data_IF_441658315836
#
_entry.id   IF_441658315836
#
_cell.length_a   1.000
_cell.length_b   1.000
_cell.length_c   1.000
_cell.angle_alpha   90.00
_cell.angle_beta   90.00
_cell.angle_gamma   90.00
#
_symmetry.space_group_name_H-M   'P 1'
#
loop_
_entity.id
_entity.type
_entity.pdbx_description
1 polymer ?
#
# COMPACT_ATOMS: atom_id res chain seq x y z
N UNK A 1 17.01 23.04 12.97
CA UNK A 1 16.98 21.63 12.89
C UNK A 1 17.88 20.65 13.84
N UNK A 2 17.64 20.30 14.92
CA UNK A 2 18.42 19.81 15.94
C UNK A 2 18.42 18.51 15.42
N UNK A 3 20.21 18.11 15.50
CA UNK A 3 20.46 16.74 14.61
C UNK A 3 20.55 15.97 16.41
N UNK A 4 19.76 15.22 16.35
CA UNK A 4 19.85 14.06 17.44
C UNK A 4 21.08 13.38 17.46
N UNK A 5 21.90 13.07 18.68
CA UNK A 5 23.68 12.67 18.82
C UNK A 5 23.37 11.31 18.56
N UNK A 6 24.29 11.18 17.70
CA UNK A 6 24.68 9.56 17.19
C UNK A 6 24.27 8.25 17.86
N UNK A 7 24.66 8.84 19.26
CA UNK A 7 24.67 7.75 20.34
C UNK A 7 22.73 7.10 20.68
N UNK A 8 22.26 8.56 20.70
CA UNK A 8 20.42 8.55 21.06
C UNK A 8 20.09 8.16 19.50
N UNK A 9 20.80 8.03 18.35
CA UNK A 9 19.92 7.45 17.21
C UNK A 9 20.41 6.08 17.32
N UNK A 10 21.68 5.62 17.68
CA UNK A 10 21.58 4.36 17.23
C UNK A 10 21.14 3.45 18.51
N UNK A 11 20.14 3.99 19.70
CA UNK A 11 19.96 3.59 20.73
C UNK A 11 18.70 3.18 20.06
N UNK A 12 17.83 3.84 19.72
CA UNK A 12 16.48 4.16 18.72
C UNK A 12 16.63 3.16 17.81
N UNK A 13 17.50 2.94 16.76
CA UNK A 13 17.25 2.08 16.34
C UNK A 13 17.06 0.53 16.44
N UNK A 14 17.89 0.34 17.50
CA UNK A 14 18.27 -0.74 18.03
C UNK A 14 17.07 -1.53 18.87
N UNK A 15 16.35 -0.78 18.94
CA UNK A 15 14.55 -1.09 20.21
C UNK A 15 13.82 -1.36 18.57
N UNK A 16 13.83 -0.70 17.61
CA UNK A 16 12.93 -1.03 16.41
C UNK A 16 13.69 -1.55 14.81
N UNK A 17 12.88 -3.05 15.37
CA UNK A 17 13.97 -4.13 14.21
C UNK A 17 13.04 -3.27 12.54
N UNK A 18 12.20 -3.04 12.33
CA UNK A 18 11.45 -2.14 11.19
C UNK A 18 12.44 -0.94 11.11
N UNK A 19 12.40 -0.40 12.10
CA UNK A 19 13.25 1.18 11.81
C UNK A 19 15.30 0.71 11.52
N UNK A 20 15.34 0.06 12.55
CA UNK A 20 16.97 -0.89 11.53
C UNK A 20 16.85 -1.33 10.15
N UNK A 21 15.65 -1.79 9.95
CA UNK A 21 15.63 -2.14 8.68
C UNK A 21 15.37 -1.33 7.35
N UNK A 22 14.52 -0.21 7.77
CA UNK A 22 14.78 0.79 6.95
C UNK A 22 15.94 1.78 7.11
N UNK A 23 16.72 1.98 8.08
CA UNK A 23 17.84 2.45 8.24
C UNK A 23 18.76 2.06 7.47
N UNK A 24 19.01 0.59 7.19
CA UNK A 24 20.14 -0.27 6.69
C UNK A 24 19.48 -0.25 4.65
N UNK A 25 18.41 0.03 4.42
CA UNK A 25 17.72 -0.27 3.10
C UNK A 25 18.34 1.00 2.53
N UNK A 26 17.98 2.45 3.43
CA UNK A 26 18.35 3.82 3.18
C UNK A 26 19.63 3.57 2.62
N UNK A 27 20.90 3.15 3.57
CA UNK A 27 21.82 3.57 3.45
C UNK A 27 22.88 2.54 2.46
N UNK A 28 22.16 1.14 2.16
CA UNK A 28 22.47 0.51 1.01
C UNK A 28 22.37 1.02 -0.63
N UNK A 29 20.85 1.99 -0.33
CA UNK A 29 20.23 3.03 -1.48
C UNK A 29 21.45 4.12 -1.44
N UNK A 30 21.52 5.08 -0.53
CA UNK A 30 22.86 5.83 -0.69
C UNK A 30 24.19 5.56 -1.34
N UNK A 31 25.01 4.40 -1.47
CA UNK A 31 25.62 3.97 -2.05
C UNK A 31 25.73 3.47 -3.82
N UNK A 32 24.42 3.83 -4.34
CA UNK A 32 23.95 3.50 -5.81
C UNK A 32 24.04 4.99 -6.75
N UNK A 33 24.45 5.49 -7.38
CA UNK A 33 24.06 6.16 -8.73
C UNK A 33 22.74 6.13 -9.23
N UNK A 34 21.86 7.11 -8.26
CA UNK A 34 20.15 7.08 -8.28
C UNK A 34 20.04 8.77 -8.75
N UNK A 35 18.70 8.76 -10.10
CA UNK A 35 18.38 9.91 -10.24
C UNK A 35 17.59 10.36 -9.34
N UNK A 36 16.75 11.40 -9.15
CA UNK A 36 15.40 12.05 -7.93
C UNK A 36 14.75 11.53 -7.59
N UNK A 37 14.64 10.39 -8.15
CA UNK A 37 13.37 9.50 -8.34
C UNK A 37 13.19 7.83 -7.60
N UNK A 38 14.88 7.94 -7.61
CA UNK A 38 15.38 6.44 -7.23
C UNK A 38 15.48 5.70 -8.35
N UNK A 39 15.82 5.89 -9.15
CA UNK A 39 16.33 4.88 -10.15
C UNK A 39 17.44 4.74 -10.59
N UNK A 40 18.21 4.16 -11.86
CA UNK A 40 19.19 4.21 -11.58
C UNK A 40 19.36 5.54 -12.65
N UNK A 41 20.90 6.64 -12.19
CA UNK A 41 21.53 7.24 -12.82
C UNK A 41 22.07 7.36 -14.57
N UNK A 42 21.20 7.19 -15.56
CA UNK A 42 21.58 6.68 -16.84
C UNK A 42 22.41 8.29 -17.41
N UNK A 43 23.67 8.18 -17.97
CA UNK A 43 24.06 8.82 -18.63
C UNK A 43 23.74 8.86 -20.16
N UNK A 44 23.37 9.95 -20.57
CA UNK A 44 22.84 9.94 -21.98
C UNK A 44 23.69 10.90 -22.97
N UNK A 45 23.90 11.04 -24.13
CA UNK A 45 24.50 11.92 -25.04
C UNK A 45 23.35 11.82 -26.06
N UNK A 46 22.87 13.20 -26.45
CA UNK A 46 21.65 14.22 -27.17
C UNK A 46 22.57 15.70 -28.02
N UNK A 47 22.22 15.32 -29.20
CA UNK A 47 21.91 16.29 -30.80
C UNK A 47 23.37 15.79 -31.84
N UNK A 48 23.39 15.91 -32.57
CA UNK A 48 24.07 16.07 -33.35
C UNK A 48 25.73 17.02 -34.05
N UNK A 49 25.99 17.04 -33.21
CA UNK A 49 27.66 17.75 -33.18
C UNK A 49 28.73 16.94 -33.38
N UNK A 50 28.96 16.39 -34.34
CA UNK A 50 30.20 15.26 -34.79
C UNK A 50 29.59 14.00 -34.33
N UNK A 51 30.39 13.18 -34.51
CA UNK A 51 30.37 11.51 -33.68
C UNK A 51 31.23 12.27 -32.37
N UNK A 52 30.40 11.93 -31.05
CA UNK A 52 30.88 12.20 -30.07
C UNK A 52 31.44 10.32 -29.70
N UNK A 53 32.14 10.62 -28.46
CA UNK A 53 32.07 9.24 -27.77
C UNK A 53 31.25 9.21 -26.96
N UNK A 54 30.04 8.16 -27.02
CA UNK A 54 28.98 7.91 -26.36
C UNK A 54 29.08 7.46 -24.85
N UNK A 55 28.80 8.54 -23.62
CA UNK A 55 28.65 7.89 -22.52
C UNK A 55 28.24 6.45 -22.12
N UNK A 56 28.81 6.11 -21.34
CA UNK A 56 28.93 4.36 -20.85
C UNK A 56 27.83 4.51 -19.80
N UNK A 57 27.07 3.64 -19.40
CA UNK A 57 26.46 3.83 -18.10
C UNK A 57 27.01 2.34 -17.47
N UNK A 58 28.02 2.18 -16.44
CA UNK A 58 27.83 0.79 -15.61
C UNK A 58 27.07 0.60 -14.48
N UNK A 59 26.55 -0.52 -15.00
CA UNK A 59 25.16 -0.56 -13.73
C UNK A 59 26.25 -2.45 -13.01
N UNK A 60 26.26 -1.82 -11.88
CA UNK A 60 26.99 -2.87 -10.87
C UNK A 60 26.00 -3.73 -10.73
N UNK A 61 26.26 -5.43 -10.51
CA UNK A 61 25.43 -6.73 -9.94
C UNK A 61 24.83 -6.08 -8.55
N UNK A 62 23.69 -6.35 -8.29
CA UNK A 62 23.33 -6.78 -6.80
C UNK A 62 23.57 -7.99 -6.11
N UNK A 63 24.21 -8.08 -5.74
CA UNK A 63 24.41 -9.00 -4.57
C UNK A 63 23.84 -10.07 -3.61
N UNK A 64 22.74 -8.55 -3.39
CA UNK A 64 21.56 -9.46 -2.59
C UNK A 64 20.34 -8.43 -3.47
N UNK A 65 19.92 -9.03 -4.12
CA UNK A 65 18.54 -8.60 -5.04
C UNK A 65 17.19 -8.73 -3.53
N UNK A 66 16.65 -7.92 -4.21
CA UNK A 66 15.38 -7.65 -2.74
C UNK A 66 14.38 -8.75 -2.84
N UNK A 67 14.49 -9.42 -1.96
CA UNK A 67 12.98 -10.49 -1.81
C UNK A 67 12.02 -9.98 -1.23
N UNK A 68 11.15 -9.91 -1.30
CA UNK A 68 9.67 -9.97 -0.96
C UNK A 68 8.82 -11.26 -0.99
N UNK A 69 8.74 -11.11 0.72
CA UNK A 69 7.88 -12.57 1.17
C UNK A 69 6.26 -12.60 1.11
N UNK A 70 5.74 -13.67 0.81
CA UNK A 70 4.57 -13.52 1.15
C UNK A 70 3.77 -13.44 2.32
N UNK A 71 3.18 -12.95 3.32
CA UNK A 71 2.41 -13.07 4.26
C UNK A 71 0.83 -14.06 3.97
N UNK A 72 0.33 -14.63 5.17
CA UNK A 72 -0.70 -15.19 4.99
C UNK A 72 -1.85 -14.72 5.96
N UNK A 73 -2.78 -14.72 5.73
CA UNK A 73 -4.28 -14.67 6.23
C UNK A 73 -4.90 -16.03 6.12
N UNK A 74 -5.54 -16.92 7.57
CA UNK A 74 -5.76 -17.88 6.79
C UNK A 74 -7.09 -18.22 8.55
N UNK A 75 -7.65 -18.91 8.44
CA UNK A 75 -9.07 -19.55 9.18
C UNK A 75 -9.91 -20.50 8.92
N UNK A 76 -9.98 -21.04 10.09
CA UNK A 76 -11.05 -22.74 9.71
C UNK A 76 -12.18 -22.42 10.39
N UNK A 77 -12.75 -22.38 9.18
CA UNK A 77 -14.34 -22.04 9.54
C UNK A 77 -14.89 -23.97 10.14
N UNK A 78 -15.64 -23.99 10.98
CA UNK A 78 -16.43 -25.24 11.39
C UNK A 78 -17.50 -24.98 11.06
N UNK A 79 -18.49 -26.15 10.57
CA UNK A 79 -19.58 -26.30 10.31
C UNK A 79 -19.92 -27.48 10.29
N UNK A 80 -21.09 -27.92 10.95
CA UNK A 80 -21.74 -29.23 11.53
C UNK A 80 -22.16 -29.77 10.43
N UNK A 81 -21.79 -30.81 10.26
CA UNK A 81 -22.66 -32.16 9.03
C UNK A 81 -24.16 -31.96 8.76
N UNK A 82 -24.99 -31.42 9.77
CA UNK A 82 -26.27 -31.32 9.81
C UNK A 82 -26.87 -30.16 8.98
N UNK A 83 -25.69 -29.22 9.39
CA UNK A 83 -25.95 -28.02 8.38
C UNK A 83 -25.24 -27.94 6.97
N UNK A 84 -24.78 -29.01 6.55
CA UNK A 84 -23.83 -29.58 5.43
C UNK A 84 -25.06 -30.02 4.70
N UNK A 85 -25.69 -30.64 5.63
CA UNK A 85 -26.62 -32.23 5.26
C UNK A 85 -28.21 -31.65 5.11
N UNK A 86 -28.51 -30.34 5.62
CA UNK A 86 -30.36 -29.39 5.54
C UNK A 86 -29.66 -28.85 4.23
N UNK A 87 -29.96 -28.99 2.91
CA UNK A 87 -30.57 -27.96 1.63
C UNK A 87 -31.63 -27.22 1.65
N UNK A 88 -31.45 -26.09 2.67
CA UNK A 88 -32.51 -24.97 1.92
C UNK A 88 -32.86 -24.54 0.97
N UNK A 89 -33.54 -24.59 0.18
CA UNK A 89 -33.43 -24.23 -1.30
C UNK A 89 -34.52 -22.88 -1.06
N UNK A 90 -34.19 -21.95 -1.27
CA UNK A 90 -33.00 -20.78 -1.99
C UNK A 90 -31.49 -20.60 -1.49
N UNK A 91 -31.69 -21.04 -0.35
CA UNK A 91 -30.49 -20.67 0.57
C UNK A 91 -29.18 -21.89 1.39
N UNK A 92 -28.40 -21.83 0.57
CA UNK A 92 -26.94 -22.83 1.31
C UNK A 92 -26.36 -22.05 2.19
N UNK A 93 -26.74 -22.76 3.20
CA UNK A 93 -26.29 -21.86 4.62
C UNK A 93 -24.62 -22.08 4.83
N UNK A 94 -23.72 -23.54 4.32
CA UNK A 94 -22.59 -23.32 4.37
C UNK A 94 -21.83 -22.43 3.21
N UNK A 95 -22.66 -22.20 2.06
CA UNK A 95 -21.94 -21.08 0.80
C UNK A 95 -21.99 -19.85 1.92
N UNK A 96 -22.99 -19.77 2.11
CA UNK A 96 -22.93 -17.84 2.46
C UNK A 96 -22.11 -17.77 3.77
N UNK A 97 -22.07 -19.13 4.82
CA UNK A 97 -20.79 -18.84 5.72
C UNK A 97 -19.32 -18.76 5.40
N UNK A 98 -19.21 -19.62 4.42
CA UNK A 98 -17.60 -19.18 3.21
C UNK A 98 -17.92 -18.31 2.60
N UNK A 99 -18.66 -17.50 2.58
CA UNK A 99 -18.75 -16.19 1.72
C UNK A 99 -18.36 -15.13 2.77
N UNK A 100 -18.66 -15.41 3.74
CA UNK A 100 -19.07 -14.19 5.07
C UNK A 100 -17.19 -14.58 5.78
N UNK A 101 -16.98 -15.26 5.36
CA UNK A 101 -15.51 -15.98 5.74
C UNK A 101 -14.23 -15.53 4.80
N UNK A 102 -14.48 -15.54 3.56
CA UNK A 102 -14.11 -14.81 2.87
C UNK A 102 -13.65 -13.65 2.61
N UNK A 103 -15.00 -12.86 2.99
CA UNK A 103 -14.81 -11.50 3.31
C UNK A 103 -14.33 -10.68 4.07
N UNK A 104 -14.45 -11.69 5.64
CA UNK A 104 -13.23 -10.92 6.57
C UNK A 104 -12.39 -11.57 6.64
N UNK A 105 -11.42 -12.03 5.58
CA UNK A 105 -10.13 -12.55 5.36
C UNK A 105 -9.84 -11.71 3.83
N UNK A 106 -10.62 -11.03 3.35
CA UNK A 106 -10.08 -9.92 2.03
C UNK A 106 -10.18 -8.90 2.91
N UNK A 107 -10.90 -8.30 4.39
CA UNK A 107 -10.78 -7.21 5.10
C UNK A 107 -9.49 -7.04 5.60
N UNK A 108 -9.24 -8.34 6.62
CA UNK A 108 -7.98 -8.72 7.28
C UNK A 108 -6.88 -8.41 5.96
N UNK A 109 -6.62 -8.49 4.98
CA UNK A 109 -5.53 -8.87 3.71
C UNK A 109 -5.47 -7.41 3.35
N UNK A 110 -6.85 -6.46 2.99
CA UNK A 110 -6.44 -5.02 2.93
C UNK A 110 -5.96 -4.19 4.35
N UNK A 111 -6.31 -4.64 4.88
CA UNK A 111 -5.99 -4.16 6.45
C UNK A 111 -4.74 -4.09 6.50
N UNK A 112 -3.92 -5.19 6.38
CA UNK A 112 -2.29 -5.95 6.45
C UNK A 112 -1.67 -5.08 5.36
N UNK A 113 -2.39 -4.76 3.80
CA UNK A 113 -1.70 -4.29 2.72
C UNK A 113 -1.61 -2.83 3.45
N UNK A 114 -2.20 -1.97 4.00
CA UNK A 114 -1.94 -0.55 4.47
C UNK A 114 -1.05 -0.87 5.24
N UNK A 115 -1.63 -1.36 6.80
CA UNK A 115 -0.96 -1.01 8.49
C UNK A 115 0.39 -2.25 8.49
N UNK A 116 0.56 -3.28 7.90
CA UNK A 116 1.61 -4.50 8.13
C UNK A 116 3.17 -3.54 8.29
N UNK A 117 3.28 -3.55 9.47
CA UNK A 117 4.95 -3.20 9.84
C UNK A 117 6.35 -3.58 8.68
N UNK A 118 5.85 -4.68 8.23
CA UNK A 118 6.88 -5.28 6.87
C UNK A 118 6.63 -5.19 5.75
N UNK A 119 5.71 -5.06 5.42
CA UNK A 119 4.91 -4.78 4.01
C UNK A 119 4.18 -3.72 3.44
N UNK A 120 3.50 -2.99 4.67
CA UNK A 120 2.16 -2.88 4.62
C UNK A 120 3.03 -1.00 3.85
N UNK A 121 1.52 -0.49 3.22
CA UNK A 121 1.79 0.77 2.73
C UNK A 121 2.47 1.95 3.34
N UNK A 122 1.67 2.06 4.12
CA UNK A 122 1.90 3.30 5.53
C UNK A 122 3.52 3.03 5.87
N UNK A 123 4.29 2.30 6.18
CA UNK A 123 5.65 2.19 7.16
C UNK A 123 6.46 1.86 5.87
N UNK A 124 6.00 1.41 4.44
CA UNK A 124 7.35 1.21 3.66
C UNK A 124 7.42 2.54 2.45
N UNK A 125 6.43 3.38 2.49
CA UNK A 125 7.01 4.18 1.97
C UNK A 125 8.02 5.47 2.39
N UNK A 126 9.04 5.34 1.64
CA UNK A 126 10.78 6.16 1.85
C UNK A 126 10.44 7.76 2.75
N UNK A 127 11.24 7.78 3.55
CA UNK A 127 11.33 8.64 4.54
C UNK A 127 11.61 10.47 3.56
N UNK A 128 11.70 9.95 2.49
CA UNK A 128 11.69 11.57 1.96
C UNK A 128 10.72 11.65 0.91
N UNK A 129 10.04 10.87 0.77
CA UNK A 129 8.42 10.59 0.27
C UNK A 129 7.64 10.66 0.98
N UNK A 130 7.79 11.31 2.51
CA UNK A 130 7.20 11.73 3.66
C UNK A 130 6.89 13.10 3.83
N UNK A 131 5.25 13.90 3.63
CA UNK A 131 5.38 15.11 4.10
C UNK A 131 4.35 15.11 5.79
N UNK A 132 4.69 16.26 6.00
CA UNK A 132 3.71 16.81 6.79
C UNK A 132 2.60 18.04 6.45
N UNK A 133 1.47 17.76 6.77
CA UNK A 133 0.83 19.21 6.52
C UNK A 133 1.09 20.21 7.21
N UNK A 134 0.96 21.39 6.33
CA UNK A 134 1.43 22.54 6.72
C UNK A 134 0.30 23.32 8.15
N UNK A 135 -0.90 23.02 8.03
CA UNK A 135 -1.73 23.53 8.88
C UNK A 135 -2.49 23.10 9.49
N UNK A 136 -2.77 21.18 9.83
CA UNK A 136 -3.27 20.61 10.28
C UNK A 136 -4.12 19.98 9.41
N UNK A 137 -5.22 20.43 8.50
CA UNK A 137 -5.96 20.00 7.57
C UNK A 137 -5.44 19.61 6.37
N UNK A 138 -5.90 18.54 5.62
CA UNK A 138 -5.48 19.07 4.24
C UNK A 138 -5.72 19.59 3.46
N UNK A 139 -4.54 20.30 2.76
CA UNK A 139 -4.81 21.46 1.82
C UNK A 139 -4.54 21.39 0.73
N UNK A 140 -5.08 22.10 -0.47
CA UNK A 140 -4.79 22.03 -2.14
C UNK A 140 -3.00 22.04 -2.20
N UNK A 141 -2.30 22.68 -1.52
CA UNK A 141 -1.17 22.68 -1.31
C UNK A 141 -0.07 21.64 -1.19
N UNK A 142 -0.64 21.09 0.08
CA UNK A 142 -0.53 19.91 0.55
C UNK A 142 -0.67 18.75 -0.62
N UNK A 143 -1.48 18.98 -1.09
CA UNK A 143 -1.80 17.89 -2.18
C UNK A 143 -1.12 18.23 -3.68
N UNK A 144 -1.02 19.24 -4.04
CA UNK A 144 -0.23 19.40 -5.25
C UNK A 144 1.29 19.31 -4.56
N UNK A 145 1.58 19.74 -3.62
CA UNK A 145 3.18 19.27 -3.21
C UNK A 145 3.33 17.64 -2.91
N UNK A 146 2.32 16.49 -2.46
CA UNK A 146 2.51 15.32 -2.67
C UNK A 146 2.45 15.08 -4.11
N UNK A 147 1.93 15.65 -5.12
CA UNK A 147 1.91 15.11 -6.31
C UNK A 147 3.20 15.55 -7.30
N UNK A 148 3.48 16.78 -6.88
CA UNK A 148 4.89 17.37 -7.73
C UNK A 148 6.32 16.52 -6.80
N UNK A 149 6.53 16.38 -5.63
CA UNK A 149 7.48 15.32 -5.87
C UNK A 149 7.58 13.96 -6.76
N UNK A 150 6.41 13.31 -7.21
CA UNK A 150 6.35 12.25 -7.95
C UNK A 150 6.17 12.28 -9.52
N UNK A 151 6.40 11.58 -10.05
CA UNK A 151 6.11 11.00 -11.25
C UNK A 151 4.84 10.13 -11.62
N UNK A 152 3.77 10.83 -12.22
CA UNK A 152 2.55 9.53 -12.74
C UNK A 152 2.26 9.26 -11.98
N UNK A 153 1.80 9.73 -10.95
CA UNK A 153 1.01 9.50 -9.40
C UNK A 153 -0.55 9.38 -10.46
N UNK A 154 -1.05 7.58 -10.00
CA UNK A 154 -2.10 7.28 -10.61
C UNK A 154 -3.37 8.01 -9.56
N UNK A 155 -3.14 7.22 -8.28
CA UNK A 155 -4.54 7.33 -7.11
C UNK A 155 -3.78 7.90 -5.81
N UNK A 156 -4.87 8.47 -4.97
CA UNK A 156 -4.74 8.80 -3.69
C UNK A 156 -5.51 7.97 -3.32
N UNK A 157 -5.07 7.63 -1.93
CA UNK A 157 -6.04 6.37 -1.03
C UNK A 157 -5.97 7.75 0.11
N UNK A 158 -6.87 7.74 0.80
CA UNK A 158 -7.64 8.25 1.82
C UNK A 158 -8.61 8.11 2.35
N UNK A 159 -8.70 8.22 4.02
CA UNK A 159 -9.78 7.51 5.05
C UNK A 159 -11.18 8.80 4.52
N UNK A 160 -11.84 8.40 4.61
CA UNK A 160 -13.16 8.95 4.18
C UNK A 160 -13.32 10.27 4.92
N UNK A 161 -13.29 10.30 6.30
CA UNK A 161 -13.44 11.90 7.00
C UNK A 161 -12.09 12.54 6.65
N UNK A 162 -11.13 12.07 6.01
CA UNK A 162 -9.81 13.04 5.68
C UNK A 162 -10.42 13.91 3.74
N UNK A 163 -11.20 12.59 3.34
CA UNK A 163 -11.64 13.38 2.23
C UNK A 163 -12.45 14.35 2.51
N UNK A 164 -13.42 14.31 3.36
CA UNK A 164 -14.41 15.60 4.00
C UNK A 164 -13.35 16.58 4.59
N UNK A 165 -12.26 16.53 5.17
CA UNK A 165 -11.62 17.59 5.48
C UNK A 165 -10.57 18.07 4.43
N UNK A 166 -10.37 17.55 3.01
CA UNK A 166 -9.67 18.46 1.68
C UNK A 166 -11.21 18.73 1.55
N UNK A 167 -12.13 18.56 1.30
CA UNK A 167 -13.45 18.88 0.60
C UNK A 167 -13.79 20.55 1.17
N UNK A 168 -13.76 20.16 2.73
CA UNK A 168 -13.87 21.65 3.58
C UNK A 168 -12.93 22.61 3.25
N UNK A 169 -11.37 22.32 3.53
CA UNK A 169 -10.58 23.39 2.73
C UNK A 169 -10.98 23.74 1.60
N UNK A 170 -10.83 22.86 0.38
CA UNK A 170 -11.40 23.14 -0.81
C UNK A 170 -12.33 24.10 -1.03
N UNK A 171 -13.65 24.00 -0.07
CA UNK A 171 -14.76 24.50 0.01
C UNK A 171 -14.52 26.79 0.48
N UNK A 172 -13.41 26.62 1.40
CA UNK A 172 -12.77 27.34 2.21
C UNK A 172 -12.04 28.54 0.92
N UNK A 173 -11.49 27.82 0.03
CA UNK A 173 -10.94 28.57 -0.98
C UNK A 173 -11.38 28.67 -2.59
N UNK A 174 -12.49 28.79 -2.57
CA UNK A 174 -14.03 28.13 -3.65
C UNK A 174 -13.15 27.42 -4.64
N UNK A 175 -12.55 26.67 -4.44
CA UNK A 175 -12.09 25.14 -5.23
C UNK A 175 -12.95 24.08 -4.85
N UNK A 176 -13.20 23.78 -6.08
CA UNK A 176 -14.14 22.61 -6.62
C UNK A 176 -13.37 21.20 -7.48
N UNK A 177 -13.51 20.37 -6.24
CA UNK A 177 -12.39 19.14 -7.03
C UNK A 177 -13.05 18.35 -8.00
N UNK A 178 -12.19 18.41 -9.94
CA UNK A 178 -12.88 17.41 -10.18
C UNK A 178 -13.69 16.02 -10.19
N UNK A 179 -14.35 15.54 -10.78
CA UNK A 179 -15.00 14.03 -10.65
C UNK A 179 -14.25 13.43 -11.77
N UNK A 180 -13.96 12.21 -11.46
CA UNK A 180 -13.09 11.20 -12.45
C UNK A 180 -13.99 9.77 -12.37
N UNK A 181 -14.33 9.25 -13.65
CA UNK A 181 -14.63 7.40 -13.58
C UNK A 181 -13.35 6.80 -13.54
N UNK A 182 -13.45 5.68 -12.54
CA UNK A 182 -12.75 4.78 -11.86
C UNK A 182 -13.17 3.37 -12.07
N UNK A 183 -13.28 2.75 -13.22
CA UNK A 183 -14.08 1.56 -12.88
C UNK A 183 -15.70 1.81 -13.03
N UNK A 184 -15.98 2.73 -13.60
CA UNK A 184 -17.33 2.92 -13.74
C UNK A 184 -18.33 3.58 -12.02
N UNK A 185 -16.77 3.62 -11.37
CA UNK A 185 -17.71 4.80 -9.92
C UNK A 185 -17.02 5.80 -10.38
N UNK A 186 -17.45 6.97 -9.91
CA UNK A 186 -16.98 8.49 -9.98
C UNK A 186 -16.73 8.82 -8.20
N UNK A 187 -15.31 8.91 -8.30
CA UNK A 187 -14.60 9.70 -7.03
C UNK A 187 -13.96 10.96 -7.76
N UNK A 188 -14.05 11.82 -6.31
CA UNK A 188 -13.14 13.46 -6.28
C UNK A 188 -11.93 13.13 -6.92
N UNK A 189 -11.17 13.90 -7.45
CA UNK A 189 -10.11 13.90 -8.02
C UNK A 189 -9.34 15.13 -7.76
N UNK A 190 -8.34 15.42 -7.55
CA UNK A 190 -7.55 16.62 -7.19
C UNK A 190 -6.03 16.28 -8.79
N UNK A 191 -6.29 17.73 -9.32
CA UNK A 191 -5.60 17.77 -10.55
C UNK A 191 -5.33 16.18 -11.61
N UNK A 192 -6.75 16.05 -11.36
CA UNK A 192 -7.25 14.71 -12.57
C UNK A 192 -6.57 13.29 -12.20
N UNK A 193 -5.96 13.30 -10.32
CA UNK A 193 -5.81 11.92 -9.64
C UNK A 193 -7.00 11.66 -8.65
N UNK A 194 -7.43 10.57 -9.10
CA UNK A 194 -8.62 10.30 -8.10
C UNK A 194 -8.50 10.12 -6.70
N UNK A 195 -9.28 10.51 -5.73
CA UNK A 195 -8.86 10.41 -4.24
C UNK A 195 -10.03 9.09 -4.05
N UNK A 196 -9.27 7.60 -3.67
CA UNK A 196 -9.71 6.39 -3.35
C UNK A 196 -10.44 6.20 -2.19
N UNK A 197 -11.82 6.43 -1.39
CA UNK A 197 -11.89 5.92 -0.17
C UNK A 197 -11.16 4.74 0.56
N UNK A 198 -10.33 4.76 1.62
CA UNK A 198 -9.65 3.70 2.19
C UNK A 198 -9.88 3.96 3.68
N UNK A 199 -10.75 2.90 4.63
CA UNK A 199 -11.37 2.67 5.79
C UNK A 199 -10.09 2.42 6.88
N UNK A 200 -9.02 1.14 5.66
CA UNK A 200 -8.27 0.49 6.68
C UNK A 200 -6.60 1.88 7.25
N UNK A 201 -7.25 3.24 6.79
CA UNK A 201 -5.71 4.32 6.99
C UNK A 201 -6.31 4.91 8.38
N UNK A 202 -4.99 4.14 9.23
CA UNK A 202 -5.57 4.33 10.87
C UNK A 202 -5.81 5.97 11.36
N UNK A 203 -6.59 6.33 12.00
CA UNK A 203 -7.09 7.31 12.77
C UNK A 203 -6.22 7.34 14.30
N UNK A 204 -5.38 8.43 14.66
CA UNK A 204 -4.49 8.32 15.35
C UNK A 204 -5.81 9.00 16.83
N UNK A 205 -4.86 9.16 18.50
CA UNK A 205 -6.04 9.03 19.64
C UNK A 205 -6.37 10.77 19.14
N UNK A 206 -5.23 11.79 18.51
CA UNK A 206 -5.06 13.04 18.43
C UNK A 206 -6.27 13.43 17.13
N UNK A 207 -6.89 12.52 16.60
CA UNK A 207 -7.70 12.97 15.48
C UNK A 207 -7.14 12.96 14.07
N UNK A 208 -5.87 12.91 14.15
CA UNK A 208 -4.84 12.94 12.66
C UNK A 208 -5.09 11.60 12.27
N UNK A 209 -4.83 11.61 10.75
CA UNK A 209 -4.80 10.11 9.82
C UNK A 209 -3.58 10.39 8.27
N UNK A 210 -3.55 9.69 7.52
CA UNK A 210 -2.31 10.25 6.40
C UNK A 210 -3.33 9.75 5.30
N UNK A 211 -2.64 10.87 4.30
CA UNK A 211 -3.14 10.03 2.88
C UNK A 211 -1.73 9.51 2.20
N UNK A 212 -2.36 8.35 1.25
CA UNK A 212 -1.37 8.18 0.43
C UNK A 212 -1.42 8.30 -1.09
N UNK A 213 -0.50 8.95 -1.43
CA UNK A 213 -0.12 8.81 -3.43
C UNK A 213 0.87 7.99 -3.98
N UNK A 214 0.12 7.67 -4.93
CA UNK A 214 0.94 6.12 -5.41
C UNK A 214 0.82 6.08 -6.94
N UNK A 215 1.66 5.57 -7.23
CA UNK A 215 2.14 5.44 -8.71
C UNK A 215 1.65 3.25 -8.69
N UNK A 216 1.27 3.00 -9.55
CA UNK A 216 0.50 1.51 -9.51
C UNK A 216 0.99 0.77 -10.99
N UNK A 217 1.67 -0.37 -10.96
CA UNK A 217 1.72 -1.14 -12.03
C UNK A 217 3.29 -1.64 -12.05
N UNK A 218 3.71 -2.47 -12.60
CA UNK A 218 5.19 -3.49 -13.21
C UNK A 218 5.71 -2.32 -13.91
N UNK A 219 5.24 -2.33 -15.29
CA UNK A 219 5.51 -1.28 -16.09
C UNK A 219 6.13 0.04 -16.13
N UNK A 220 4.97 0.91 -14.87
CA UNK A 220 5.46 2.07 -14.18
C UNK A 220 6.51 1.45 -12.99
N UNK A 221 7.10 1.06 -12.94
CA UNK A 221 7.58 1.10 -11.53
C UNK A 221 6.92 1.42 -10.28
N UNK A 222 5.99 0.97 -10.00
CA UNK A 222 4.81 1.74 -9.03
C UNK A 222 4.91 1.06 -7.73
N UNK A 223 3.46 0.81 -7.52
CA UNK A 223 3.27 -0.37 -5.76
C UNK A 223 2.67 -0.82 -6.72
N UNK A 224 3.10 -2.51 -6.29
CA UNK A 224 2.62 -3.88 -6.88
C UNK A 224 2.14 -4.88 -5.72
N UNK A 225 0.56 -5.43 -5.92
CA UNK A 225 -0.18 -6.26 -5.12
C UNK A 225 1.02 -7.81 -5.56
N UNK A 226 1.61 -8.28 -4.58
CA UNK A 226 1.92 -9.96 -4.63
C UNK A 226 0.80 -10.71 -4.39
N UNK A 227 0.76 -11.71 -5.04
CA UNK A 227 -0.07 -12.72 -4.95
C UNK A 227 0.54 -14.18 -5.25
N UNK A 228 0.33 -15.38 -4.37
CA UNK A 228 0.31 -16.81 -5.16
C UNK A 228 -0.97 -17.19 -5.84
N UNK A 229 -0.54 -17.68 -7.52
CA UNK A 229 -1.36 -18.35 -8.14
C UNK A 229 -1.15 -19.83 -8.43
N UNK A 230 -2.19 -20.48 -8.97
CA UNK A 230 -1.98 -21.70 -9.07
C UNK A 230 -1.76 -22.50 -8.13
N UNK A 231 -2.54 -22.50 -7.02
CA UNK A 231 -2.74 -23.38 -5.87
C UNK A 231 -3.48 -24.35 -5.77
N UNK A 232 -3.60 -25.38 -5.14
CA UNK A 232 -4.27 -26.18 -5.47
C UNK A 232 -5.95 -25.70 -4.42
N UNK A 233 -6.98 -26.35 -4.64
CA UNK A 233 -7.92 -25.53 -4.14
C UNK A 233 -8.41 -24.19 -4.18
N UNK A 234 -7.83 -23.35 -5.35
CA UNK A 234 -7.93 -21.72 -5.69
C UNK A 234 -9.26 -21.49 -6.16
N UNK A 235 -9.90 -20.22 -5.14
CA UNK A 235 -11.22 -20.38 -5.61
C UNK A 235 -11.02 -19.14 -6.50
N UNK A 236 -10.31 -18.24 -6.05
CA UNK A 236 -9.82 -16.47 -6.15
C UNK A 236 -8.55 -16.66 -6.26
N UNK A 237 -7.88 -15.89 -7.55
CA UNK A 237 -6.09 -15.67 -6.99
C UNK A 237 -5.80 -15.33 -5.75
N UNK A 238 -4.84 -16.31 -5.55
CA UNK A 238 -4.54 -16.68 -3.89
C UNK A 238 -5.19 -17.00 -3.01
N UNK A 239 -6.41 -17.20 -2.74
CA UNK A 239 -7.60 -17.42 -1.91
C UNK A 239 -7.68 -19.02 -2.18
N UNK A 240 -7.50 -19.72 -1.39
CA UNK A 240 -7.60 -21.52 -1.11
C UNK A 240 -8.85 -21.25 -0.21
N UNK A 241 -9.55 -22.36 -0.75
CA UNK A 241 -10.95 -23.01 0.22
C UNK A 241 -10.36 -24.62 0.28
N UNK A 242 -10.30 -25.01 1.30
CA UNK A 242 -9.49 -26.63 1.48
C UNK A 242 -10.99 -27.35 2.35
N UNK A 243 -11.41 -27.93 1.87
CA UNK A 243 -12.34 -28.74 2.64
C UNK A 243 -11.37 -30.19 3.61
N UNK A 244 -11.21 -30.02 4.33
CA UNK A 244 -10.67 -31.25 6.10
C UNK A 244 -11.93 -31.88 5.83
N UNK A 245 -11.30 -33.02 6.93
CA UNK A 245 -11.64 -34.47 7.25
C UNK A 245 -13.02 -33.64 8.69
N UNK A 246 -14.02 -34.82 8.51
CA UNK A 246 -15.09 -34.05 9.94
C UNK A 246 -14.52 -34.96 10.63
N UNK A 247 -14.50 -34.45 11.86
CA UNK A 247 -14.02 -34.44 13.41
C UNK A 247 -14.56 -35.36 14.10
N UNK A 248 -14.47 -36.28 15.44
CA UNK A 248 -15.13 -36.63 16.01
C UNK A 248 -16.75 -35.98 16.84
N UNK A 249 -16.39 -34.40 16.47
CA UNK A 249 -17.77 -33.72 17.21
C UNK A 249 -18.66 -33.74 15.95
N UNK A 250 -18.90 -34.54 14.64
CA UNK A 250 -19.20 -34.13 13.56
C UNK A 250 -19.19 -32.98 12.60
N UNK A 251 -18.60 -32.39 13.03
CA UNK A 251 -17.88 -31.10 12.29
C UNK A 251 -17.42 -31.42 11.08
N UNK A 252 -17.42 -30.66 9.98
CA UNK A 252 -16.94 -30.52 8.92
C UNK A 252 -15.90 -28.80 8.93
N UNK A 253 -14.51 -29.20 8.91
CA UNK A 253 -13.77 -27.89 8.82
C UNK A 253 -13.31 -27.66 7.45
N UNK A 254 -13.62 -26.37 6.85
CA UNK A 254 -12.78 -25.96 5.93
C UNK A 254 -11.42 -24.68 6.56
N UNK A 255 -10.56 -25.23 5.43
CA UNK A 255 -9.47 -24.22 6.09
C UNK A 255 -9.71 -23.19 4.58
N UNK A 256 -10.04 -22.05 5.11
CA UNK A 256 -9.35 -20.60 4.54
C UNK A 256 -8.72 -19.97 4.33
N UNK A 257 -7.52 -19.77 3.44
CA UNK A 257 -6.79 -19.31 3.40
C UNK A 257 -6.05 -18.22 1.67
N UNK A 258 -5.44 -16.79 2.26
CA UNK A 258 -4.84 -16.12 1.43
C UNK A 258 -3.68 -15.59 1.84
N UNK A 259 -3.06 -15.50 0.55
CA UNK A 259 -1.48 -15.18 0.37
C UNK A 259 -1.22 -13.81 -0.34
N UNK A 260 -0.75 -12.88 0.15
CA UNK A 260 -0.23 -11.46 0.13
C UNK A 260 0.87 -10.86 0.33
N UNK A 261 1.16 -9.88 -0.51
CA UNK A 261 2.31 -8.90 0.07
C UNK A 261 2.03 -7.58 -0.87
N UNK A 262 2.82 -6.29 -0.29
CA UNK A 262 2.78 -5.45 -1.40
C UNK A 262 3.97 -5.17 -1.78
N UNK A 263 4.74 -4.56 -3.01
CA UNK A 263 5.99 -4.18 -3.09
C UNK A 263 5.98 -2.99 -3.95
N UNK A 264 6.87 -1.96 -3.02
CA UNK A 264 7.31 -0.68 -3.75
C UNK A 264 8.55 -0.87 -4.27
N UNK A 265 8.31 -1.03 -5.97
CA UNK A 265 9.20 -1.10 -6.44
C UNK A 265 10.79 0.20 -6.66
N UNK A 266 10.03 1.39 -6.68
CA UNK A 266 11.23 2.21 -6.45
C UNK A 266 10.43 3.77 -5.75
N UNK A 267 11.30 4.31 -4.59
CA UNK A 267 11.10 5.07 -3.59
C UNK A 267 9.66 5.74 -4.00
N UNK A 268 9.88 6.88 -5.06
CA UNK A 268 9.06 7.86 -5.45
C UNK A 268 7.22 7.30 -6.45
N UNK A 269 7.10 5.67 -6.04
CA UNK A 269 5.97 5.44 -6.09
C UNK A 269 5.19 5.33 -5.15
N UNK A 270 5.46 5.78 -4.16
CA UNK A 270 4.64 5.57 -3.16
C UNK A 270 5.23 7.34 -2.22
N UNK A 271 4.11 7.88 -1.82
CA UNK A 271 4.28 9.07 -0.70
C UNK A 271 2.90 9.01 0.18
N UNK A 272 3.47 9.80 1.32
CA UNK A 272 2.35 9.92 2.67
C UNK A 272 2.53 11.14 2.75
N UNK A 273 1.57 11.91 2.79
CA UNK A 273 0.71 12.62 3.95
C UNK A 273 1.15 12.43 4.84
N UNK A 274 1.29 13.14 5.90
CA UNK A 274 1.10 12.65 7.37
C UNK A 274 0.48 13.91 8.39
N UNK A 275 0.03 13.54 9.34
CA UNK A 275 -0.50 14.38 10.45
C UNK A 275 -2.00 14.93 9.68
N UNK A 276 -2.59 14.67 8.89
CA UNK A 276 -3.64 15.22 8.28
C UNK A 276 -4.69 15.35 9.59
N UNK A 277 -5.02 16.33 10.15
CA UNK A 277 -5.77 16.66 11.01
C UNK A 277 -7.57 16.53 10.33
N UNK A 278 -8.39 15.39 10.79
CA UNK A 278 -9.77 15.44 10.06
C UNK A 278 -10.60 16.73 10.68
N UNK A 279 -10.33 17.72 11.76
CA UNK A 279 -11.07 18.26 12.24
C UNK A 279 -12.31 17.78 13.29
N UNK A 280 -13.06 18.56 13.91
CA UNK A 280 -13.94 18.16 14.78
C UNK A 280 -15.49 18.62 14.04
#
# INVERSE_FOLDING_TARGET
>A
MMALPQDVFESLISQSPALKAHVERYRANLKKPQDKAGQAAIALAAGHHGEPVLPGTFVDYELKPREYELSVAQTILRVHTRVSDIFNDPMNQTAEQLRLTIEALKERKEWELINNPEFGLLHNADLKQRINTRSGPPTPDDMDELVSRRRKTRYFLAHPRAIAAFGRECNKRGLYPTVVDVGGAKFQAWRGVPILPCDKLPISRENTTSILAMRIGQDDQGVVGLHNAGIPDEVEPSLTVKRMAVNDQAMTNYLVSTYYSAAVLVPDALGVLENVALGG
#
